data_IF_785505890210
#
_entry.id   IF_785505890210
#
_cell.length_a   1.000
_cell.length_b   1.000
_cell.length_c   1.000
_cell.angle_alpha   90.00
_cell.angle_beta   90.00
_cell.angle_gamma   90.00
#
_symmetry.space_group_name_H-M   'P 1'
#
loop_
_entity.id
_entity.type
_entity.pdbx_description
1 polymer ?
#
# COMPACT_ATOMS: atom_id res chain seq x y z
N UNK A 1 10.93 -3.90 7.76
CA UNK A 1 9.65 -3.35 8.82
C UNK A 1 8.23 -3.23 7.86
N UNK A 2 8.34 -2.89 6.86
CA UNK A 2 6.64 -2.50 6.40
C UNK A 2 6.05 -3.80 5.71
N UNK A 3 6.92 -4.78 5.18
CA UNK A 3 6.73 -6.07 4.26
C UNK A 3 5.80 -7.12 5.24
N UNK A 4 6.58 -6.65 6.89
CA UNK A 4 6.16 -7.87 8.15
C UNK A 4 4.91 -7.35 8.65
N UNK A 5 4.06 -5.98 8.61
CA UNK A 5 2.73 -5.57 8.54
C UNK A 5 2.00 -5.69 7.53
N UNK A 6 2.45 -5.97 6.24
CA UNK A 6 1.84 -6.74 5.16
C UNK A 6 1.49 -7.80 5.34
N UNK A 7 2.02 -8.40 5.72
CA UNK A 7 2.05 -10.08 6.39
C UNK A 7 0.73 -10.57 7.21
N UNK A 8 1.05 -9.70 8.53
CA UNK A 8 0.24 -9.56 9.65
C UNK A 8 -1.29 -9.11 9.16
N UNK A 9 -1.31 -7.54 9.71
CA UNK A 9 -2.30 -6.86 9.32
C UNK A 9 -3.22 -7.04 8.71
N UNK A 10 -2.84 -7.02 6.55
CA UNK A 10 -3.16 -7.61 6.01
C UNK A 10 -4.12 -8.72 5.66
N UNK A 11 -3.15 -9.77 6.11
CA UNK A 11 -4.28 -10.91 6.30
C UNK A 11 -5.52 -10.86 7.13
N UNK A 12 -4.82 -9.97 8.18
CA UNK A 12 -6.17 -10.07 9.41
C UNK A 12 -7.17 -9.24 8.80
N UNK A 13 -6.78 -7.93 8.23
CA UNK A 13 -7.91 -7.18 7.71
C UNK A 13 -8.82 -7.71 6.51
N UNK A 14 -8.04 -8.27 5.58
CA UNK A 14 -8.27 -9.18 4.26
C UNK A 14 -9.21 -10.48 4.72
N UNK A 15 -8.90 -10.75 6.12
CA UNK A 15 -10.13 -12.47 6.52
C UNK A 15 -11.48 -11.97 7.01
N UNK A 16 -11.59 -10.83 7.28
CA UNK A 16 -12.65 -10.10 7.88
C UNK A 16 -13.84 -9.63 7.07
N UNK A 17 -15.10 -10.30 7.65
CA UNK A 17 -16.01 -10.03 6.38
C UNK A 17 -16.98 -8.74 6.18
N UNK A 18 -16.86 -8.18 7.36
CA UNK A 18 -17.46 -6.52 7.70
C UNK A 18 -16.40 -6.00 7.47
N UNK A 19 -15.65 -5.60 6.98
CA UNK A 19 -15.23 -4.03 6.63
C UNK A 19 -15.66 -2.73 6.35
N UNK A 20 -14.97 -2.02 6.72
CA UNK A 20 -15.48 -0.51 6.62
C UNK A 20 -14.91 0.50 5.35
N UNK A 21 -15.49 0.85 4.93
CA UNK A 21 -14.60 1.81 3.83
C UNK A 21 -12.97 2.19 3.74
N UNK A 22 -13.31 2.21 5.40
CA UNK A 22 -11.31 2.89 6.03
C UNK A 22 -10.86 1.41 6.41
N UNK A 23 -11.04 0.22 6.42
CA UNK A 23 -10.41 -0.80 6.09
C UNK A 23 -10.07 -1.42 5.01
N UNK A 24 -11.06 -1.29 4.03
CA UNK A 24 -10.60 -2.04 2.53
C UNK A 24 -9.79 -0.69 2.00
N UNK A 25 -10.12 0.55 1.99
CA UNK A 25 -8.89 1.86 1.38
C UNK A 25 -7.26 1.46 2.46
N UNK A 26 -7.52 1.42 4.03
CA UNK A 26 -6.10 1.02 4.28
C UNK A 26 -5.61 -0.51 3.71
N UNK A 27 -6.48 -1.29 3.46
CA UNK A 27 -6.20 -2.66 2.65
C UNK A 27 -5.73 -2.75 1.48
N UNK A 28 -6.19 -1.74 0.62
CA UNK A 28 -5.50 -1.87 -0.69
C UNK A 28 -4.18 -0.66 -0.50
N UNK A 29 -3.97 0.03 0.33
CA UNK A 29 -2.64 1.56 0.82
C UNK A 29 -1.79 0.02 1.51
N UNK A 30 -2.00 -1.08 2.28
CA UNK A 30 -1.29 -2.09 2.32
C UNK A 30 -0.91 -2.84 1.67
N UNK A 31 -1.67 -3.51 0.78
CA UNK A 31 -1.12 -4.29 -0.56
C UNK A 31 -0.93 -3.57 -2.22
N UNK A 32 -1.64 -2.55 -2.62
CA UNK A 32 -0.95 -1.87 -3.43
C UNK A 32 -0.52 -0.78 -3.40
N UNK A 33 -0.66 0.10 -2.00
CA UNK A 33 -0.22 1.23 -2.23
C UNK A 33 0.96 1.27 -2.21
N UNK A 34 2.33 0.61 -1.96
CA UNK A 34 3.62 0.35 -2.32
C UNK A 34 3.83 0.12 -3.97
N UNK A 35 2.92 -0.24 -4.86
CA UNK A 35 2.77 -0.01 -6.22
C UNK A 35 3.00 1.33 -6.82
N UNK A 36 2.22 2.58 -6.19
CA UNK A 36 1.67 3.94 -6.95
C UNK A 36 2.95 4.49 -6.44
N UNK A 37 3.62 3.88 -5.25
CA UNK A 37 5.01 4.91 -4.52
C UNK A 37 6.36 3.93 -4.80
N UNK A 38 6.48 3.24 -5.43
CA UNK A 38 7.41 2.44 -6.07
C UNK A 38 8.34 3.71 -6.95
N UNK A 39 9.69 3.32 -6.64
CA UNK A 39 10.86 3.41 -7.21
C UNK A 39 10.11 4.16 -9.00
N UNK A 40 9.98 3.32 -9.74
CA UNK A 40 9.40 2.95 -10.81
C UNK A 40 8.42 3.81 -11.13
N UNK A 41 7.62 4.08 -10.73
CA UNK A 41 6.29 4.70 -11.23
C UNK A 41 6.37 6.16 -10.33
N UNK A 42 7.43 6.46 -9.58
CA UNK A 42 7.69 7.92 -9.10
C UNK A 42 8.97 8.23 -9.86
N UNK A 43 9.59 7.23 -10.84
CA UNK A 43 10.57 8.03 -11.77
C UNK A 43 10.38 9.10 -12.87
N UNK A 44 8.82 9.62 -13.37
CA UNK A 44 8.66 10.48 -13.60
C UNK A 44 8.97 12.01 -13.10
N UNK A 45 8.22 11.83 -11.66
CA UNK A 45 8.29 12.73 -11.12
C UNK A 45 9.76 13.25 -9.88
N UNK A 46 10.54 11.93 -9.95
CA UNK A 46 12.05 12.35 -9.96
C UNK A 46 12.69 13.14 -10.78
N UNK A 47 12.25 12.37 -11.93
CA UNK A 47 12.76 13.13 -13.26
C UNK A 47 12.41 14.65 -13.06
N UNK A 48 11.54 15.04 -13.05
CA UNK A 48 10.69 16.32 -12.73
C UNK A 48 11.36 17.24 -11.68
N UNK A 49 11.45 16.57 -10.23
CA UNK A 49 12.33 17.43 -9.70
C UNK A 49 13.49 17.49 -9.36
N UNK A 50 14.32 16.96 -10.27
CA UNK A 50 15.44 16.72 -11.08
C UNK A 50 16.51 16.16 -9.96
N UNK A 51 16.10 15.07 -9.92
CA UNK A 51 16.85 13.82 -8.95
C UNK A 51 17.44 12.52 -9.81
#
# INVERSE_FOLDING_TARGET
MMSTMKRTVGKKLAAKPDKTAEEQDMLDLLLHGGSRVSEENLRPVLEWCGK
#
